data_IF_157779352211
#
_entry.id   IF_157779352211
#
_cell.length_a   1.000
_cell.length_b   1.000
_cell.length_c   1.000
_cell.angle_alpha   90.00
_cell.angle_beta   90.00
_cell.angle_gamma   90.00
#
_symmetry.space_group_name_H-M   'P 1'
#
loop_
_entity.id
_entity.type
_entity.pdbx_description
1 polymer ?
#
# COMPACT_ATOMS: atom_id res chain seq x y z
N UNK A 1 4.36 19.15 4.85
CA UNK A 1 4.33 18.96 6.01
C UNK A 1 4.73 17.39 6.40
N UNK A 2 5.61 16.62 6.51
CA UNK A 2 5.53 15.32 6.90
C UNK A 2 5.18 14.56 8.41
N UNK A 3 5.26 15.73 9.35
CA UNK A 3 4.58 15.13 10.46
C UNK A 3 3.39 15.99 10.99
N UNK A 4 2.18 15.56 10.18
CA UNK A 4 1.22 16.41 10.28
C UNK A 4 0.43 15.95 11.73
N UNK A 5 0.67 14.24 12.21
CA UNK A 5 0.18 13.65 13.27
C UNK A 5 1.57 13.41 14.56
N UNK A 6 2.54 14.24 13.97
CA UNK A 6 3.35 14.12 14.92
C UNK A 6 4.73 13.70 14.25
N UNK A 7 5.95 13.11 15.12
CA UNK A 7 7.19 12.54 14.36
C UNK A 7 7.03 11.40 13.98
N UNK A 8 7.38 10.89 12.86
CA UNK A 8 6.98 9.45 12.38
C UNK A 8 8.11 8.63 11.79
N UNK A 9 8.54 8.26 11.39
CA UNK A 9 9.66 7.60 10.86
C UNK A 9 10.73 7.97 9.67
N UNK A 10 10.17 8.81 9.18
CA UNK A 10 10.64 9.80 8.43
C UNK A 10 11.40 11.14 8.76
N UNK A 11 10.31 11.14 10.54
CA UNK A 11 10.90 12.82 10.74
C UNK A 11 11.54 12.91 12.10
N UNK A 12 11.43 12.11 12.66
CA UNK A 12 11.78 11.31 14.17
C UNK A 12 13.22 10.87 13.84
N UNK A 13 13.78 11.59 14.77
CA UNK A 13 15.82 11.31 15.45
C UNK A 13 16.32 10.96 16.61
N UNK A 14 16.94 10.29 16.61
CA UNK A 14 17.65 9.62 17.85
C UNK A 14 16.78 8.42 18.29
N UNK A 15 17.20 8.51 19.43
CA UNK A 15 16.05 7.35 20.51
C UNK A 15 14.51 7.34 20.28
N UNK A 16 13.56 8.20 19.86
CA UNK A 16 12.52 8.28 19.00
C UNK A 16 12.68 7.80 17.66
N UNK A 17 13.12 7.41 16.94
CA UNK A 17 13.82 6.90 15.27
C UNK A 17 14.19 5.56 15.78
N UNK A 18 15.07 5.14 16.81
CA UNK A 18 15.43 4.08 17.18
C UNK A 18 14.10 2.99 17.65
N UNK A 19 13.25 3.64 18.10
CA UNK A 19 11.84 2.44 18.84
C UNK A 19 11.30 2.93 17.47
N UNK A 20 10.88 3.40 16.79
CA UNK A 20 9.78 3.39 16.04
C UNK A 20 10.38 3.08 14.61
N UNK A 21 11.35 2.67 13.95
CA UNK A 21 12.08 1.37 13.24
C UNK A 21 12.33 0.22 14.07
N UNK A 22 12.62 -0.24 15.27
CA UNK A 22 12.60 -1.70 15.77
C UNK A 22 11.18 -1.88 15.89
N UNK A 23 10.03 -0.82 16.02
CA UNK A 23 8.82 -1.51 15.93
C UNK A 23 7.93 -1.41 14.16
N UNK A 24 8.78 -0.90 13.59
CA UNK A 24 8.02 -1.12 11.89
C UNK A 24 8.96 -2.49 10.89
N UNK A 25 9.97 -2.57 11.52
CA UNK A 25 10.91 -3.70 10.77
C UNK A 25 10.06 -4.88 11.07
N UNK A 26 9.68 -5.29 12.04
CA UNK A 26 8.59 -6.52 12.31
C UNK A 26 7.71 -6.86 11.33
N UNK A 27 6.71 -6.17 11.00
CA UNK A 27 5.41 -5.94 10.16
C UNK A 27 5.85 -6.09 8.60
N UNK A 28 7.22 -4.90 8.56
CA UNK A 28 7.41 -4.76 7.12
C UNK A 28 8.94 -5.77 6.55
N UNK A 29 9.04 -6.71 7.37
CA UNK A 29 10.07 -7.56 6.84
C UNK A 29 9.37 -8.39 5.36
N UNK A 30 10.41 -8.42 4.39
CA UNK A 30 10.00 -9.13 2.94
C UNK A 30 9.57 -10.97 3.78
N UNK A 31 10.39 -11.58 4.51
CA UNK A 31 9.73 -12.73 4.34
C UNK A 31 8.16 -12.74 5.10
N UNK A 32 7.86 -11.78 5.95
CA UNK A 32 6.41 -11.59 6.24
C UNK A 32 5.18 -10.78 5.36
N UNK A 33 5.98 -10.51 3.94
CA UNK A 33 5.01 -9.53 2.91
C UNK A 33 4.59 -10.59 2.29
N UNK A 34 4.45 -11.98 2.34
CA UNK A 34 3.65 -13.00 1.61
C UNK A 34 2.35 -12.69 1.59
N UNK A 35 1.83 -12.59 2.55
CA UNK A 35 0.30 -12.26 2.96
C UNK A 35 -0.09 -10.75 1.86
N UNK A 36 0.87 -9.88 2.11
CA UNK A 36 0.17 -8.67 1.51
C UNK A 36 0.83 -9.13 -0.13
N UNK A 37 1.40 -9.70 -0.36
CA UNK A 37 2.03 -10.34 -1.86
C UNK A 37 0.42 -10.55 -2.36
N UNK A 38 0.20 -11.98 -1.78
CA UNK A 38 -1.15 -12.46 -2.53
C UNK A 38 -2.47 -11.88 -2.13
N UNK A 39 -2.54 -10.79 -1.68
CA UNK A 39 -3.54 -9.43 -1.14
C UNK A 39 -3.90 -8.53 -2.78
N UNK A 40 -2.52 -8.43 -3.15
CA UNK A 40 -2.13 -7.50 -4.04
C UNK A 40 -2.19 -8.29 -5.48
N UNK A 41 -1.87 -9.51 -5.75
CA UNK A 41 -2.48 -10.29 -6.77
C UNK A 41 -3.31 -10.73 -6.97
N UNK A 42 -4.35 -10.97 -5.78
CA UNK A 42 -5.70 -10.63 -6.12
C UNK A 42 -6.28 -9.92 -6.61
N UNK A 43 -6.13 -8.49 -5.87
CA UNK A 43 -7.46 -7.20 -5.94
C UNK A 43 -6.64 -6.45 -7.20
N UNK A 44 -5.36 -7.13 -7.79
CA UNK A 44 -4.93 -6.29 -9.10
C UNK A 44 -5.52 -7.17 -9.88
N UNK A 45 -5.74 -8.69 -10.11
CA UNK A 45 -6.55 -9.27 -10.88
C UNK A 45 -7.72 -9.13 -10.81
N UNK A 46 -8.83 -8.62 -10.01
CA UNK A 46 -10.09 -8.46 -10.11
C UNK A 46 -9.74 -6.97 -10.37
N UNK A 47 -8.95 -5.84 -10.85
CA UNK A 47 -9.47 -4.68 -10.94
C UNK A 47 -8.94 -4.72 -12.62
N UNK A 48 -7.90 -5.66 -12.95
CA UNK A 48 -7.60 -6.11 -14.71
C UNK A 48 -9.26 -6.39 -15.35
N UNK A 49 -9.49 -7.03 -14.50
CA UNK A 49 -10.96 -8.48 -14.74
C UNK A 49 -12.06 -6.82 -15.08
N UNK A 50 -12.00 -6.38 -14.18
CA UNK A 50 -13.15 -5.36 -14.67
C UNK A 50 -12.54 -4.33 -15.92
N UNK A 51 -11.66 -3.88 -16.17
CA UNK A 51 -11.36 -2.86 -17.04
C UNK A 51 -11.89 -4.06 -18.72
N UNK A 52 -11.66 -5.77 -18.78
CA UNK A 52 -11.67 -6.73 -19.77
C UNK A 52 -12.76 -6.53 -20.58
N UNK A 53 -14.19 -6.65 -19.74
CA UNK A 53 -15.15 -6.56 -20.46
C UNK A 53 -16.01 -5.37 -21.13
N UNK A 54 -15.43 -3.95 -21.04
CA UNK A 54 -15.38 -2.69 -21.44
C UNK A 54 -14.99 -2.15 -22.76
N UNK A 55 -15.07 -3.23 -23.74
CA UNK A 55 -14.85 -2.91 -24.94
C UNK A 55 -15.20 -1.12 -25.63
N UNK A 56 -15.68 -0.74 -24.97
CA UNK A 56 -16.03 0.66 -24.98
C UNK A 56 -15.36 1.79 -24.14
N UNK A 57 -14.56 1.34 -23.16
CA UNK A 57 -14.61 2.06 -21.76
C UNK A 57 -13.02 1.36 -21.38
N UNK A 58 -11.88 1.98 -22.18
CA UNK A 58 -10.35 1.68 -21.70
C UNK A 58 -10.21 2.66 -20.25
N UNK A 59 -9.70 2.10 -19.11
CA UNK A 59 -9.21 2.33 -17.86
C UNK A 59 -9.37 4.04 -17.60
N UNK A 60 -10.71 4.19 -17.21
CA UNK A 60 -10.89 5.93 -17.09
C UNK A 60 -10.47 6.85 -16.36
N UNK A 61 -10.13 6.08 -15.46
CA UNK A 61 -8.65 6.77 -14.59
C UNK A 61 -8.02 5.59 -14.15
N UNK A 62 -6.42 5.75 -14.10
CA UNK A 62 -5.86 4.57 -13.82
C UNK A 62 -5.11 4.92 -12.42
N UNK A 63 -5.17 5.93 -12.59
CA UNK A 63 -4.58 7.08 -10.83
C UNK A 63 -5.56 6.34 -9.71
N UNK A 64 -6.80 6.69 -10.11
CA UNK A 64 -8.49 6.53 -9.44
C UNK A 64 -8.49 4.72 -9.24
N UNK A 65 -7.99 3.62 -10.12
CA UNK A 65 -8.02 2.55 -9.84
C UNK A 65 -6.97 2.05 -8.98
N UNK A 66 -6.11 2.79 -9.31
CA UNK A 66 -5.04 2.09 -8.52
C UNK A 66 -4.55 2.68 -7.19
N UNK A 67 -5.37 3.78 -6.70
CA UNK A 67 -5.37 4.18 -5.25
C UNK A 67 -6.90 3.24 -4.61
N UNK A 68 -7.98 2.73 -5.43
CA UNK A 68 -8.83 2.22 -4.69
C UNK A 68 -8.25 0.86 -4.08
N UNK A 69 -6.91 0.39 -5.28
CA UNK A 69 -6.56 -1.03 -5.18
C UNK A 69 -5.78 -0.71 -3.96
N UNK A 70 -5.11 -0.15 -4.12
CA UNK A 70 -3.68 0.13 -2.66
C UNK A 70 -4.98 0.04 -1.37
N UNK A 71 -5.95 0.73 -1.47
CA UNK A 71 -6.98 0.72 -0.30
C UNK A 71 -7.38 -0.23 0.21
N UNK A 72 -7.70 -1.15 -0.64
CA UNK A 72 -8.25 -2.37 -0.62
C UNK A 72 -7.71 -3.31 -0.14
N UNK A 73 -6.24 -3.45 -0.60
CA UNK A 73 -4.55 -4.43 0.07
C UNK A 73 -4.52 -3.74 1.04
N UNK A 74 -4.61 -2.38 1.80
CA UNK A 74 -4.27 -2.41 3.11
C UNK A 74 -5.28 -2.40 4.23
N UNK A 75 -7.08 -3.01 4.29
CA UNK A 75 -7.85 -3.22 4.62
C UNK A 75 -8.13 -4.52 5.37
#
# INVERSE_FOLDING_TARGET
MLNVFGPNISTAEGSEWQRQRKLTATPFNEQKSTLTWRESLRQAGDMVDTWLPDTNGSARSTSEDTRTLVLHVLA
#
